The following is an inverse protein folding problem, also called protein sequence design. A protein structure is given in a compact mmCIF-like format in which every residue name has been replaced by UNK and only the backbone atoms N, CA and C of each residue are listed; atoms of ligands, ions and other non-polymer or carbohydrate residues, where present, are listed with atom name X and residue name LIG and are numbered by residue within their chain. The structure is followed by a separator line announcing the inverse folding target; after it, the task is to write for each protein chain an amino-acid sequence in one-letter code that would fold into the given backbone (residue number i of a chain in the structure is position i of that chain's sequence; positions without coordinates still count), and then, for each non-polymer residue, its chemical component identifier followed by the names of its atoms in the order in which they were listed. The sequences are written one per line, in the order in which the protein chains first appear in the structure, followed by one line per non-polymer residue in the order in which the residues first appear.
data_IF_655531182132
#
_entry.id   IF_655531182132
#
_cell.length_a   1.000
_cell.length_b   1.000
_cell.length_c   1.000
_cell.angle_alpha   90.00
_cell.angle_beta   90.00
_cell.angle_gamma   90.00
#
_symmetry.space_group_name_H-M   'P 1'
#
loop_
_entity.id
_entity.type
_entity.pdbx_description
1 polymer ?
#
# COMPACT_ATOMS: atom_id res chain seq x y z
N UNK A 1 19.56 -21.08 -2.36
CA UNK A 1 19.75 -20.37 -3.53
C UNK A 1 21.35 -19.75 -3.02
N UNK A 2 22.38 -20.48 -3.61
CA UNK A 2 23.76 -19.72 -2.98
C UNK A 2 24.40 -19.18 -3.84
N UNK A 3 24.18 -18.30 -5.14
CA UNK A 3 24.79 -17.73 -5.94
C UNK A 3 24.06 -16.68 -7.20
N UNK A 4 24.18 -15.18 -7.34
CA UNK A 4 23.83 -14.72 -8.18
C UNK A 4 23.11 -15.72 -9.67
N UNK A 5 24.04 -16.25 -9.69
CA UNK A 5 23.86 -17.71 -11.25
C UNK A 5 22.43 -17.93 -11.07
N UNK A 6 22.18 -18.67 -9.69
CA UNK A 6 21.26 -19.07 -9.24
C UNK A 6 19.87 -17.98 -9.26
N UNK A 7 19.97 -17.18 -8.90
CA UNK A 7 18.83 -16.13 -9.15
C UNK A 7 18.72 -15.97 -10.50
N UNK A 8 19.79 -15.45 -11.69
CA UNK A 8 19.42 -15.14 -12.96
C UNK A 8 18.29 -16.33 -13.59
N UNK A 9 19.13 -18.15 -13.36
CA UNK A 9 18.63 -19.15 -13.44
C UNK A 9 16.77 -19.42 -13.59
N UNK A 10 16.62 -18.86 -12.05
CA UNK A 10 15.45 -18.63 -11.86
C UNK A 10 14.50 -18.13 -11.99
N UNK A 11 14.49 -16.67 -12.59
CA UNK A 11 13.94 -15.60 -13.37
C UNK A 11 13.44 -16.40 -14.90
N UNK A 12 14.57 -17.26 -15.16
CA UNK A 12 14.81 -17.29 -16.81
C UNK A 12 13.94 -19.04 -16.82
N UNK A 13 14.10 -19.72 -15.64
CA UNK A 13 14.00 -21.41 -16.65
C UNK A 13 12.48 -21.56 -15.71
N UNK A 14 12.13 -20.67 -14.71
CA UNK A 14 10.46 -20.92 -14.27
C UNK A 14 11.02 -21.04 -12.58
N UNK A 15 9.46 -20.78 -12.12
CA UNK A 15 9.38 -21.48 -10.97
C UNK A 15 9.83 -22.59 -10.08
N UNK A 16 9.38 -23.79 -10.67
CA UNK A 16 9.99 -25.05 -10.39
C UNK A 16 11.58 -25.28 -10.18
N UNK A 17 12.03 -24.20 -11.23
CA UNK A 17 13.69 -24.31 -11.07
C UNK A 17 14.41 -23.85 -9.54
N UNK A 18 15.25 -25.21 -8.92
CA UNK A 18 16.13 -24.80 -8.13
C UNK A 18 17.38 -25.11 -8.75
N UNK A 19 18.50 -25.08 -7.39
CA UNK A 19 20.13 -25.71 -8.05
C UNK A 19 20.08 -26.96 -7.88
N UNK A 20 20.67 -27.40 -9.11
CA UNK A 20 20.73 -28.86 -9.38
C UNK A 20 19.19 -29.28 -9.98
N UNK A 21 18.42 -28.93 -10.13
CA UNK A 21 17.39 -29.40 -11.13
C UNK A 21 16.96 -29.09 -12.43
N UNK A 22 16.22 -29.70 -13.57
CA UNK A 22 16.21 -29.39 -14.98
C UNK A 22 16.07 -27.97 -15.17
N UNK A 23 15.58 -27.62 -16.22
CA UNK A 23 15.08 -25.98 -16.69
C UNK A 23 13.85 -26.20 -15.95
N UNK A 24 13.17 -27.08 -16.28
CA UNK A 24 11.34 -26.96 -16.04
C UNK A 24 11.43 -26.77 -14.51
N UNK A 25 12.59 -27.44 -13.69
CA UNK A 25 11.97 -28.17 -12.37
C UNK A 25 12.18 -29.38 -12.37
N UNK A 26 11.99 -30.20 -10.83
CA UNK A 26 11.87 -31.63 -11.13
C UNK A 26 9.65 -31.87 -11.05
N UNK A 27 9.41 -32.35 -11.60
CA UNK A 27 8.09 -32.66 -11.43
C UNK A 27 7.59 -33.68 -10.60
N UNK A 28 8.29 -34.33 -9.98
CA UNK A 28 8.09 -34.78 -8.35
C UNK A 28 8.39 -34.44 -7.27
N UNK A 29 9.38 -32.96 -7.74
CA UNK A 29 9.13 -32.58 -6.34
C UNK A 29 8.24 -31.57 -5.66
N UNK A 30 7.40 -31.22 -7.02
CA UNK A 30 6.11 -30.46 -6.91
C UNK A 30 5.08 -30.95 -6.21
N UNK A 31 4.08 -30.21 -4.78
CA UNK A 31 3.24 -30.79 -4.07
C UNK A 31 2.12 -30.94 -4.86
N UNK A 32 1.64 -32.36 -3.99
CA UNK A 32 0.23 -32.52 -4.82
C UNK A 32 -0.48 -31.76 -4.16
N UNK A 33 -1.40 -30.80 -5.23
CA UNK A 33 -2.03 -29.52 -4.81
C UNK A 33 -3.66 -30.24 -4.19
N UNK A 34 -3.78 -30.89 -3.44
CA UNK A 34 -5.00 -30.89 -2.41
C UNK A 34 -6.32 -30.31 -2.79
N UNK A 35 -7.03 -30.41 -3.60
CA UNK A 35 -8.25 -29.61 -3.75
C UNK A 35 -9.37 -30.02 -2.35
N UNK A 36 -9.99 -28.88 -1.85
CA UNK A 36 -9.89 -27.84 -2.34
C UNK A 36 -9.34 -26.25 -1.81
N UNK A 37 -8.67 -25.53 -2.55
CA UNK A 37 -8.04 -24.41 -2.01
C UNK A 37 -8.70 -23.35 -1.74
N UNK A 38 -8.58 -23.18 -0.39
CA UNK A 38 -9.78 -21.93 0.14
C UNK A 38 -9.29 -20.68 -0.70
N UNK A 39 -9.92 -19.95 -0.84
CA UNK A 39 -10.11 -19.02 -1.56
C UNK A 39 -9.28 -17.61 -0.66
N UNK A 40 -8.23 -17.15 -0.61
CA UNK A 40 -7.92 -15.82 -0.22
C UNK A 40 -9.12 -14.67 -0.53
N UNK A 41 -10.13 -14.63 0.97
CA UNK A 41 -10.68 -13.53 1.12
C UNK A 41 -10.82 -12.51 2.41
N UNK A 42 -9.46 -11.40 2.66
CA UNK A 42 -9.47 -11.40 4.00
C UNK A 42 -11.04 -10.00 4.43
N UNK A 43 -11.27 -10.07 5.19
CA UNK A 43 -12.23 -9.55 6.54
C UNK A 43 -11.76 -8.39 6.77
N UNK A 44 -12.10 -7.00 6.47
CA UNK A 44 -11.77 -6.14 7.06
C UNK A 44 -13.33 -5.82 7.81
N UNK A 45 -13.13 -4.91 9.15
CA UNK A 45 -13.95 -4.57 9.63
C UNK A 45 -14.72 -3.63 8.51
N UNK A 46 -16.17 -3.47 8.51
CA UNK A 46 -16.98 -2.55 8.04
C UNK A 46 -16.81 -1.21 7.63
N UNK A 47 -16.24 -1.00 8.73
CA UNK A 47 -15.59 1.00 8.78
C UNK A 47 -14.51 0.61 7.82
N UNK A 48 -13.63 0.31 8.06
CA UNK A 48 -12.16 -0.26 7.44
C UNK A 48 -12.35 -0.23 5.38
N UNK A 49 -13.56 -1.44 5.45
CA UNK A 49 -14.33 -0.87 4.09
C UNK A 49 -14.29 0.08 3.45
N UNK A 50 -15.25 0.74 4.24
CA UNK A 50 -16.09 1.98 3.92
C UNK A 50 -14.72 2.91 3.62
N UNK A 51 -13.71 2.73 4.44
CA UNK A 51 -12.77 4.03 4.44
C UNK A 51 -12.00 3.78 3.36
N UNK A 52 -11.34 2.78 2.57
CA UNK A 52 -10.82 2.35 2.14
C UNK A 52 -11.49 2.48 0.58
N UNK A 53 -12.61 2.06 0.11
CA UNK A 53 -13.51 2.60 -0.98
C UNK A 53 -13.78 4.15 -0.98
N UNK A 54 -13.85 5.11 0.10
CA UNK A 54 -13.72 6.53 -0.07
C UNK A 54 -12.50 7.03 -0.76
N UNK A 55 -11.71 6.66 0.32
CA UNK A 55 -10.01 6.83 0.04
C UNK A 55 -9.72 6.43 -1.48
N UNK A 56 -9.76 5.66 -2.02
CA UNK A 56 -9.14 5.08 -3.19
C UNK A 56 -9.82 5.72 -4.00
N UNK A 57 -11.58 6.24 -3.89
CA UNK A 57 -12.18 7.04 -4.80
C UNK A 57 -11.43 8.68 -4.82
N UNK A 58 -11.16 9.21 -3.48
CA UNK A 58 -10.48 10.26 -3.37
C UNK A 58 -9.00 10.50 -3.80
N UNK A 59 -8.02 9.25 -4.08
CA UNK A 59 -6.92 9.17 -4.74
C UNK A 59 -6.95 9.25 -6.03
N UNK A 60 -7.94 8.86 -6.46
CA UNK A 60 -8.42 8.51 -8.04
C UNK A 60 -8.89 9.87 -8.82
N UNK A 61 -9.30 10.57 -7.75
CA UNK A 61 -9.92 11.92 -8.20
C UNK A 61 -8.81 12.87 -8.51
N UNK A 62 -7.87 12.96 -7.31
CA UNK A 62 -6.42 13.56 -7.35
C UNK A 62 -5.54 13.33 -8.16
N UNK A 63 -5.71 12.04 -8.59
CA UNK A 63 -4.58 11.47 -9.41
C UNK A 63 -5.20 12.39 -11.22
N UNK A 64 -6.30 12.27 -11.38
CA UNK A 64 -7.34 12.92 -12.56
C UNK A 64 -7.05 14.50 -12.39
N UNK A 65 -6.89 14.81 -11.65
CA UNK A 65 -6.68 16.49 -11.49
C UNK A 65 -4.91 17.00 -11.45
N UNK A 66 -4.18 16.01 -10.92
CA UNK A 66 -2.76 16.31 -11.05
C UNK A 66 -2.45 16.15 -12.42
N UNK A 67 -2.66 14.45 -13.71
CA UNK A 67 -2.62 14.47 -14.89
C UNK A 67 -2.93 15.54 -15.40
N UNK A 68 -4.31 16.51 -15.11
CA UNK A 68 -4.61 17.39 -16.15
C UNK A 68 -3.67 18.51 -15.85
N UNK A 69 -2.58 18.68 -14.62
CA UNK A 69 -1.93 19.43 -14.58
C UNK A 69 0.12 19.47 -14.55
N UNK A 70 0.00 18.04 -15.28
CA UNK A 70 1.14 17.42 -15.13
C UNK A 70 2.07 18.34 -16.72
N UNK A 71 1.75 18.64 -17.29
CA UNK A 71 2.55 19.72 -18.07
C UNK A 71 2.88 21.05 -17.23
N UNK A 72 2.58 21.54 -16.31
CA UNK A 72 2.92 22.91 -14.93
C UNK A 72 3.70 22.44 -14.26
N UNK A 73 4.04 21.08 -13.95
CA UNK A 73 4.57 20.76 -12.61
C UNK A 73 6.43 20.55 -13.28
N UNK A 74 7.22 20.77 -12.49
CA UNK A 74 8.24 20.71 -12.16
C UNK A 74 9.04 19.10 -12.15
N UNK A 75 9.74 18.21 -12.30
CA UNK A 75 10.01 16.82 -12.80
C UNK A 75 10.14 16.46 -11.35
N UNK A 76 10.41 17.07 -10.37
CA UNK A 76 10.71 16.71 -8.94
C UNK A 76 9.15 16.28 -8.22
N UNK A 77 8.06 17.69 -8.37
CA UNK A 77 7.18 17.54 -8.21
C UNK A 77 6.07 16.17 -8.60
N UNK A 78 6.69 15.93 -9.79
CA UNK A 78 5.94 14.65 -10.57
C UNK A 78 6.36 13.43 -9.57
N UNK A 79 7.73 13.17 -9.55
CA UNK A 79 8.18 12.37 -8.67
C UNK A 79 7.25 12.12 -7.30
N UNK A 80 7.18 13.00 -6.70
CA UNK A 80 6.68 13.26 -5.29
C UNK A 80 5.36 12.85 -5.63
N UNK A 81 4.20 13.23 -6.37
CA UNK A 81 3.02 12.60 -6.70
C UNK A 81 2.96 11.26 -7.05
N UNK A 82 3.79 10.66 -8.40
CA UNK A 82 4.06 9.44 -8.31
C UNK A 82 4.20 8.60 -7.50
N UNK A 83 5.47 8.99 -5.69
CA UNK A 83 5.47 8.24 -5.52
C UNK A 83 4.63 8.32 -3.81
N UNK A 84 3.46 9.38 -3.86
CA UNK A 84 2.42 9.50 -3.28
C UNK A 84 1.50 8.83 -3.98
N UNK A 85 0.83 8.49 -4.70
CA UNK A 85 0.04 7.56 -5.39
C UNK A 85 0.25 6.09 -5.26
N UNK A 86 1.46 5.50 -5.47
CA UNK A 86 2.18 4.38 -5.25
C UNK A 86 1.95 4.09 -3.64
N UNK A 87 2.51 4.58 -2.82
CA UNK A 87 1.79 4.84 -1.54
C UNK A 87 0.87 4.51 -1.16
N UNK A 88 -0.21 5.71 -1.38
CA UNK A 88 -1.81 5.52 -1.37
C UNK A 88 -2.38 3.58 -1.56
N UNK A 89 -1.52 3.66 -2.53
CA UNK A 89 -2.47 1.85 -3.39
C UNK A 89 -1.86 1.08 -2.39
N UNK A 90 -0.78 1.06 -2.34
CA UNK A 90 0.45 -0.39 -1.36
C UNK A 90 -0.58 -0.07 -0.18
N UNK A 91 -0.46 1.22 1.01
CA UNK A 91 -1.28 0.98 2.11
C UNK A 91 -2.05 0.35 1.98
N UNK A 92 -3.34 0.63 1.21
CA UNK A 92 -5.00 -0.21 1.02
C UNK A 92 -4.47 -1.42 0.83
N UNK A 93 -3.33 -1.95 -0.30
CA UNK A 93 -3.12 -3.34 0.10
C UNK A 93 -2.62 -3.86 1.34
N UNK A 94 -1.83 -3.35 2.27
CA UNK A 94 -1.21 -3.76 3.39
C UNK A 94 -2.14 -3.70 4.66
N UNK A 95 -3.20 -2.60 4.51
CA UNK A 95 -4.38 -2.89 5.05
C UNK A 95 -4.91 -4.41 4.82
N UNK A 96 -5.29 -4.53 3.39
CA UNK A 96 -6.53 -5.90 3.29
C UNK A 96 -5.48 -7.24 3.79
N UNK A 97 -3.59 -7.14 3.66
CA UNK A 97 -3.09 -8.10 4.36
C UNK A 97 -3.32 -8.33 5.68
N UNK A 98 -3.48 -7.34 6.52
CA UNK A 98 -3.31 -6.99 7.71
C UNK A 98 -1.71 -6.73 8.64
N UNK A 99 -1.06 -5.53 7.74
CA UNK A 99 0.35 -5.26 8.29
C UNK A 99 -0.08 -4.00 8.96
N UNK A 100 0.99 -4.77 10.27
CA UNK A 100 1.22 -3.85 11.22
C UNK A 100 1.36 -2.67 11.18
N UNK A 101 2.21 -2.51 9.80
CA UNK A 101 2.86 -0.97 10.04
C UNK A 101 1.86 -0.05 8.79
N UNK A 102 0.74 -0.76 8.03
CA UNK A 102 -0.38 -0.11 7.30
C UNK A 102 -0.83 0.96 8.14
N UNK A 103 -0.82 1.22 9.26
CA UNK A 103 -1.60 2.43 10.07
C UNK A 103 -1.23 3.08 10.28
N UNK A 104 0.20 3.01 10.77
CA UNK A 104 1.58 4.05 10.77
C UNK A 104 1.61 5.21 9.13
N UNK A 105 1.65 4.31 8.07
CA UNK A 105 2.01 5.05 6.99
C UNK A 105 1.29 5.14 6.23
N UNK A 106 -0.43 5.04 6.90
CA UNK A 106 -1.24 5.90 6.48
C UNK A 106 -1.70 7.53 7.25
N UNK A 107 -1.44 7.34 8.80
CA UNK A 107 -0.95 7.96 9.55
C UNK A 107 -0.07 9.38 8.84
N UNK A 108 0.84 9.13 8.82
CA UNK A 108 2.03 9.29 7.45
C UNK A 108 1.81 10.29 6.43
N UNK A 109 1.17 9.67 5.55
CA UNK A 109 1.17 9.62 4.21
C UNK A 109 -0.02 11.10 4.13
N UNK A 110 -1.43 10.59 4.94
CA UNK A 110 -2.06 11.36 5.32
C UNK A 110 -1.88 12.93 6.20
N UNK A 111 -1.28 12.98 6.84
CA UNK A 111 -0.23 14.52 7.71
C UNK A 111 0.55 14.86 6.70
N UNK A 112 1.52 14.37 5.56
CA UNK A 112 1.89 14.57 4.46
C UNK A 112 1.22 15.73 3.70
N UNK A 113 0.50 14.78 3.21
CA UNK A 113 -1.09 15.30 2.16
C UNK A 113 -1.60 16.72 2.97
N UNK A 114 -1.62 16.82 3.81
CA UNK A 114 -1.89 17.96 4.88
C UNK A 114 -0.93 19.30 4.34
N UNK A 115 0.28 18.88 5.30
CA UNK A 115 1.33 19.92 4.71
C UNK A 115 1.85 20.45 3.44
N UNK A 116 1.04 19.80 2.07
CA UNK A 116 1.85 19.98 1.04
C UNK A 116 0.22 21.02 0.99
N UNK A 117 -0.44 20.45 0.89
CA UNK A 117 -1.90 21.14 0.30
C UNK A 117 -2.15 22.31 1.24
N UNK A 118 -1.60 22.33 2.46
CA UNK A 118 -2.03 23.82 2.95
C UNK A 118 -0.83 25.05 2.60
N UNK A 119 0.09 24.59 1.70
CA UNK A 119 1.06 25.67 1.27
C UNK A 119 0.91 25.65 -0.39
N UNK A 120 -0.01 24.95 -1.07
CA UNK A 120 0.28 24.30 -2.28
C UNK A 120 -1.31 24.22 -2.93
N UNK A 121 -2.40 25.13 -3.51
CA UNK A 121 -4.06 24.93 -3.77
C UNK A 121 -3.30 23.48 -5.29
N UNK A 122 -4.17 22.02 -4.52
CA UNK A 122 -4.17 21.26 -5.28
C UNK A 122 -5.67 21.36 -6.15
N UNK A 123 -6.40 21.69 -6.50
CA UNK A 123 -7.48 22.28 -7.16
C UNK A 123 -7.42 23.47 -7.48
N UNK A 124 -7.96 23.93 -8.37
CA UNK A 124 -8.81 25.31 -8.52
C UNK A 124 -9.89 25.85 -7.63
N UNK A 125 -10.48 24.98 -6.91
CA UNK A 125 -11.83 25.51 -5.83
C UNK A 125 -11.21 25.15 -4.54
N UNK A 126 -11.22 26.45 -3.52
CA UNK A 126 -10.63 26.73 -2.26
C UNK A 126 -11.66 25.84 -1.21
N UNK A 127 -12.89 25.80 -1.46
CA UNK A 127 -13.62 24.75 -0.82
C UNK A 127 -13.46 23.36 -1.04
N UNK A 128 -13.12 23.15 -1.48
CA UNK A 128 -12.90 21.41 -1.96
C UNK A 128 -11.13 21.34 -1.26
N UNK A 129 -10.38 21.95 -1.06
CA UNK A 129 -9.24 22.21 -0.61
C UNK A 129 -9.33 22.10 0.74
N UNK A 130 -10.05 22.99 1.02
CA UNK A 130 -10.60 22.89 2.47
C UNK A 130 -11.20 21.52 2.97
N UNK A 131 -11.96 20.93 2.52
CA UNK A 131 -12.80 19.46 2.50
C UNK A 131 -11.87 18.72 2.40
N UNK A 132 -11.07 18.90 1.68
CA UNK A 132 -10.00 17.39 1.63
C UNK A 132 -8.95 17.81 2.87
N UNK A 133 -8.00 18.79 3.12
CA UNK A 133 -7.94 18.88 4.13
C UNK A 133 -8.16 18.52 5.63
N UNK A 134 -9.71 18.89 5.61
CA UNK A 134 -10.32 18.06 7.00
C UNK A 134 -10.19 17.09 6.73
N UNK A 135 -10.89 16.35 5.94
CA UNK A 135 -11.31 14.54 5.69
C UNK A 135 -9.63 13.99 6.19
N UNK A 136 -8.54 14.92 5.51
CA UNK A 136 -7.12 14.28 5.57
C UNK A 136 -6.84 13.98 7.14
N UNK A 137 -7.51 15.69 7.43
CA UNK A 137 -7.27 15.77 9.49
C UNK A 137 -7.77 14.72 10.19
N UNK A 138 -9.16 14.30 9.78
CA UNK A 138 -9.80 13.59 10.55
C UNK A 138 -8.93 11.99 10.23
N UNK A 139 -8.60 11.47 9.11
CA UNK A 139 -8.23 10.53 8.57
C UNK A 139 -6.66 9.99 9.48
N UNK A 140 -5.83 11.35 9.73
CA UNK A 140 -4.47 11.22 10.12
C UNK A 140 -5.09 11.08 11.90
N UNK A 141 -5.95 11.64 12.31
CA UNK A 141 -6.37 11.50 13.74
C UNK A 141 -6.51 9.99 14.05
N UNK A 142 -7.34 9.65 13.38
CA UNK A 142 -8.13 7.88 13.19
C UNK A 142 -6.86 7.10 13.47
N UNK A 143 -6.22 7.47 12.17
CA UNK A 143 -4.79 6.04 11.92
C UNK A 143 -3.55 6.56 12.92
N UNK A 144 -3.54 7.83 13.79
CA UNK A 144 -2.66 7.68 14.84
C UNK A 144 -3.14 6.90 15.85
N UNK A 145 -4.15 6.92 16.40
CA UNK A 145 -4.56 5.86 17.60
C UNK A 145 -4.99 4.74 17.29
N UNK A 146 -5.48 4.46 16.09
CA UNK A 146 -5.70 2.64 15.58
C UNK A 146 -3.84 2.59 15.47
N UNK A 147 -3.04 3.13 14.88
CA UNK A 147 -1.49 3.08 15.29
C UNK A 147 -1.26 2.91 16.71
N UNK A 148 -1.25 3.47 17.72
CA UNK A 148 -0.97 2.85 19.05
C UNK A 148 -1.37 2.06 19.15
N UNK A 149 -2.78 1.63 19.03
CA UNK A 149 -3.27 0.04 19.31
C UNK A 149 -2.67 -1.04 18.82
N UNK A 150 -2.94 -1.08 17.37
CA UNK A 150 -1.48 -1.92 16.99
C UNK A 150 -0.46 -2.52 17.65
N UNK A 151 0.55 -1.33 17.86
CA UNK A 151 1.54 -1.14 18.28
C UNK A 151 1.76 -1.62 19.74
N UNK A 152 0.65 -1.32 20.53
CA UNK A 152 0.13 -2.42 21.45
C UNK A 152 0.61 -4.02 21.58
N UNK A 153 -0.52 -3.82 20.87
CA UNK A 153 -0.97 -5.41 21.01
C UNK A 153 0.55 -6.08 20.03
N UNK A 154 1.01 -6.16 19.07
CA UNK A 154 2.40 -6.67 18.61
C UNK A 154 3.51 -6.21 19.75
N UNK A 155 3.19 -5.01 20.57
CA UNK A 155 4.72 -5.27 21.49
C UNK A 155 4.01 -6.15 22.32
N UNK A 156 2.46 -6.50 23.25
CA UNK A 156 2.65 -7.78 23.65
C UNK A 156 2.47 -9.55 23.62
N UNK A 157 2.45 -9.31 22.29
CA UNK A 157 2.67 -10.74 21.65
C UNK A 157 4.12 -10.93 21.41
N UNK A 158 4.86 -10.48 21.33
CA UNK A 158 5.96 -10.37 21.21
C UNK A 158 6.77 -10.84 22.58
N UNK A 159 6.72 -10.24 24.16
CA UNK A 159 6.64 -10.69 24.91
C UNK A 159 6.31 -12.31 25.53
N UNK A 160 5.73 -12.59 24.78
CA UNK A 160 4.40 -14.18 24.92
C UNK A 160 5.42 -15.28 24.54
N UNK A 161 6.33 -15.28 23.50
CA UNK A 161 7.32 -15.87 23.00
C UNK A 161 8.79 -16.02 23.18
#
# INVERSE_FOLDING_TARGET
MSTWRDTLKAIFYGPGWTPGTPRLGDSETFPDIKAPRLKYNPQLPLWQEVYVIIHFTVIVILQQVLTAQFATFSWYMVLVFITFLLISVGIIGAMYDGWWWAPLVEAVRCAAYIAYARNSPVTHNPVIDGALIVYFAISTLLWTSQSMSVIQATAKDSKLE
#
